data_IF_650198206461
#
_entry.id   IF_650198206461
#
_cell.length_a   1.000
_cell.length_b   1.000
_cell.length_c   1.000
_cell.angle_alpha   90.00
_cell.angle_beta   90.00
_cell.angle_gamma   90.00
#
_symmetry.space_group_name_H-M   'P 1'
#
loop_
_entity.id
_entity.type
_entity.pdbx_description
1 polymer ?
#
# COMPACT_ATOMS: atom_id res chain seq x y z
N UNK A 1 16.73 -1.15 -8.87
CA UNK A 1 16.60 -2.21 -7.81
C UNK A 1 15.44 -1.62 -6.87
N UNK A 2 14.43 -2.81 -6.21
CA UNK A 2 13.22 -2.47 -5.25
C UNK A 2 13.85 -2.96 -3.86
N UNK A 3 13.17 -2.42 -2.75
CA UNK A 3 13.56 -2.68 -1.12
C UNK A 3 12.11 -2.95 -0.80
N UNK A 4 11.51 -3.79 0.00
CA UNK A 4 10.05 -3.34 0.68
C UNK A 4 9.76 -4.49 0.90
N UNK A 5 8.29 -4.63 0.98
CA UNK A 5 7.73 -6.12 2.00
C UNK A 5 7.99 -7.38 1.18
N UNK A 6 8.05 -6.97 -0.05
CA UNK A 6 7.90 -8.35 -0.58
C UNK A 6 9.26 -8.96 -1.05
N UNK A 7 10.54 -8.01 -0.25
CA UNK A 7 11.94 -8.83 -0.18
C UNK A 7 12.58 -7.60 -1.38
N UNK A 8 13.97 -7.60 -1.76
CA UNK A 8 14.70 -6.94 -2.41
C UNK A 8 15.05 -7.48 -3.29
N UNK A 9 14.87 -6.72 -4.50
CA UNK A 9 14.88 -7.25 -6.01
C UNK A 9 16.03 -6.46 -6.60
N UNK A 10 16.88 -6.86 -7.46
CA UNK A 10 18.37 -6.62 -7.82
C UNK A 10 18.33 -7.12 -9.26
N UNK A 11 18.02 -6.55 -10.32
CA UNK A 11 18.28 -6.98 -11.52
C UNK A 11 17.36 -8.44 -11.45
N UNK A 12 17.74 -9.67 -11.20
CA UNK A 12 17.04 -10.59 -11.31
C UNK A 12 17.34 -11.46 -10.38
N UNK A 13 18.05 -10.76 -9.38
CA UNK A 13 18.05 -11.31 -7.79
C UNK A 13 16.75 -10.97 -6.75
N UNK A 14 16.65 -12.12 -6.03
CA UNK A 14 15.23 -11.83 -5.10
C UNK A 14 16.13 -11.95 -4.36
N UNK A 15 16.08 -11.08 -3.48
CA UNK A 15 16.36 -11.74 -1.35
C UNK A 15 15.38 -11.49 -0.82
N UNK A 16 15.50 -12.26 0.11
CA UNK A 16 13.45 -12.46 1.34
C UNK A 16 14.83 -11.41 2.35
N UNK A 17 13.83 -10.55 3.13
CA UNK A 17 14.26 -9.45 3.62
C UNK A 17 13.06 -9.70 5.38
N UNK A 18 13.83 -9.85 6.14
CA UNK A 18 12.85 -9.75 7.80
C UNK A 18 11.98 -8.76 8.22
N UNK A 19 12.12 -7.55 7.36
CA UNK A 19 11.72 -6.31 7.74
C UNK A 19 11.26 -5.10 6.19
N UNK A 20 10.33 -4.92 6.65
CA UNK A 20 10.00 -4.20 5.33
C UNK A 20 11.21 -2.76 4.92
N UNK A 21 11.83 -2.27 6.14
CA UNK A 21 13.19 -1.55 5.32
C UNK A 21 14.27 -1.98 6.49
N UNK A 22 14.98 -2.71 5.57
CA UNK A 22 16.51 -3.63 6.13
C UNK A 22 17.10 -3.01 7.69
N UNK A 23 17.57 -2.89 8.31
CA UNK A 23 18.62 -2.74 9.02
C UNK A 23 19.53 -1.81 8.08
N UNK A 24 20.18 -0.86 9.32
CA UNK A 24 21.02 0.25 8.29
C UNK A 24 22.48 -0.37 7.67
N UNK A 25 23.46 -1.68 7.84
CA UNK A 25 23.94 -2.23 7.68
C UNK A 25 24.10 -3.09 6.53
N UNK A 26 22.53 -4.33 6.68
CA UNK A 26 22.05 -4.81 5.06
C UNK A 26 21.50 -4.03 4.52
N UNK A 27 20.98 -2.46 4.62
CA UNK A 27 20.46 -1.46 3.72
C UNK A 27 21.34 -1.36 2.72
N UNK A 28 22.97 -0.57 3.52
CA UNK A 28 24.22 -0.08 2.82
C UNK A 28 24.82 -1.31 1.73
N UNK A 29 24.45 -2.20 2.36
CA UNK A 29 25.10 -3.51 1.66
C UNK A 29 24.51 -3.93 0.56
N UNK A 30 22.64 -3.93 0.34
CA UNK A 30 22.24 -4.10 -0.66
C UNK A 30 22.32 -3.10 -1.32
N UNK A 31 22.44 -1.71 -1.55
CA UNK A 31 22.45 -0.15 -1.81
C UNK A 31 23.88 -0.95 -2.54
N UNK A 32 25.12 -1.14 -2.25
CA UNK A 32 26.11 -1.02 -2.58
C UNK A 32 26.24 -2.60 -3.75
N UNK A 33 25.79 -3.53 -3.42
CA UNK A 33 25.33 -4.25 -4.58
C UNK A 33 24.69 -4.09 -5.75
N UNK A 34 23.33 -3.24 -5.55
CA UNK A 34 22.64 -2.66 -6.47
C UNK A 34 23.58 -1.31 -7.86
N UNK A 35 24.73 -1.18 -6.74
CA UNK A 35 25.40 0.27 -7.63
C UNK A 35 26.19 -0.56 -8.71
N UNK A 36 26.63 -1.58 -7.82
CA UNK A 36 28.17 -3.15 -8.33
C UNK A 36 26.89 -3.42 -9.69
N UNK A 37 25.76 -3.55 -9.32
CA UNK A 37 24.79 -4.29 -10.85
C UNK A 37 24.11 -3.41 -11.93
N UNK A 38 24.70 -2.13 -11.62
CA UNK A 38 24.68 -1.00 -12.19
C UNK A 38 23.37 -0.44 -12.50
N UNK A 39 22.30 -0.71 -10.98
CA UNK A 39 20.77 -0.05 -11.21
C UNK A 39 21.04 1.35 -11.19
N UNK A 40 20.37 2.22 -11.57
CA UNK A 40 20.15 3.36 -11.60
C UNK A 40 19.38 4.35 -10.94
N UNK A 41 18.06 3.61 -10.29
CA UNK A 41 17.13 3.77 -9.71
C UNK A 41 17.05 2.90 -8.13
N UNK A 42 16.40 3.19 -7.00
CA UNK A 42 16.69 2.57 -6.14
C UNK A 42 14.77 3.46 -5.73
N UNK A 43 13.81 2.37 -5.67
CA UNK A 43 12.57 2.27 -4.82
C UNK A 43 12.68 1.83 -3.82
N UNK A 44 12.10 2.09 -2.58
CA UNK A 44 12.49 1.71 -1.40
C UNK A 44 10.95 2.06 -0.60
N UNK A 45 10.50 0.83 0.03
CA UNK A 45 9.67 1.19 1.04
C UNK A 45 10.23 1.75 2.68
N UNK A 46 9.76 2.95 2.83
CA UNK A 46 10.22 3.45 4.22
C UNK A 46 8.87 3.21 5.56
N UNK A 47 9.54 2.67 6.49
CA UNK A 47 8.30 2.14 7.39
C UNK A 47 8.75 3.33 8.37
N UNK A 48 7.26 3.72 9.08
CA UNK A 48 7.14 4.49 10.60
C UNK A 48 8.39 3.77 11.79
N UNK A 49 8.34 2.97 11.82
CA UNK A 49 9.75 1.73 12.38
C UNK A 49 11.30 2.24 12.24
N UNK A 50 11.45 2.38 10.87
CA UNK A 50 12.59 2.57 10.23
C UNK A 50 13.30 3.86 10.27
N UNK A 51 12.22 4.82 10.44
CA UNK A 51 12.34 6.40 10.54
C UNK A 51 12.62 6.71 12.15
N UNK A 52 11.84 5.90 12.59
CA UNK A 52 12.17 6.30 14.51
C UNK A 52 13.43 5.42 14.85
N UNK A 53 14.05 4.32 14.10
CA UNK A 53 15.11 3.60 14.45
C UNK A 53 16.33 4.15 13.56
N UNK A 54 16.00 5.10 13.07
CA UNK A 54 17.37 5.96 11.95
C UNK A 54 17.51 4.83 10.97
N UNK A 55 17.17 3.89 10.43
CA UNK A 55 17.87 2.80 9.96
C UNK A 55 17.89 3.30 8.37
N UNK A 56 17.75 4.25 8.09
CA UNK A 56 17.65 4.66 6.55
C UNK A 56 18.53 6.09 6.61
N UNK A 57 19.53 6.06 7.98
CA UNK A 57 20.55 7.44 8.38
C UNK A 57 21.79 7.71 7.29
N UNK A 58 21.90 8.60 6.86
CA UNK A 58 22.91 9.08 5.58
C UNK A 58 22.32 8.64 4.21
N UNK A 59 21.18 8.45 4.22
CA UNK A 59 20.17 8.15 2.66
C UNK A 59 19.61 10.31 2.52
N UNK A 60 19.58 9.93 1.38
CA UNK A 60 18.94 11.29 0.47
C UNK A 60 17.75 10.88 -0.41
N UNK A 61 16.61 11.01 -0.40
CA UNK A 61 15.81 10.88 -1.17
C UNK A 61 15.94 12.13 -2.28
N UNK A 62 15.92 11.74 -3.87
CA UNK A 62 15.29 12.79 -4.37
C UNK A 62 13.85 12.88 -4.51
N UNK A 63 13.11 11.86 -4.28
CA UNK A 63 11.69 11.42 -4.50
C UNK A 63 11.12 11.08 -3.07
N UNK A 64 10.31 11.24 -2.39
CA UNK A 64 9.21 10.77 -1.80
C UNK A 64 7.60 10.38 -2.06
N UNK A 65 6.97 9.69 -1.35
CA UNK A 65 5.29 9.84 -1.53
C UNK A 65 4.95 9.78 0.08
N UNK A 66 3.79 9.95 0.32
CA UNK A 66 3.03 10.09 1.07
C UNK A 66 1.42 9.06 0.80
N UNK A 67 1.21 8.15 0.40
CA UNK A 67 0.08 7.57 0.59
C UNK A 67 -1.41 7.84 1.09
N UNK A 68 -1.38 7.29 2.41
CA UNK A 68 -2.02 7.64 3.14
C UNK A 68 -1.90 7.26 4.55
N UNK A 69 -2.56 7.77 5.63
CA UNK A 69 -2.55 7.30 7.34
C UNK A 69 -3.49 6.77 7.67
N UNK A 70 -3.44 5.44 8.29
CA UNK A 70 -5.10 4.93 9.14
C UNK A 70 -4.23 3.72 9.98
N UNK A 71 -5.26 3.43 10.74
CA UNK A 71 -5.09 3.04 12.06
C UNK A 71 -4.13 1.59 11.90
N UNK A 72 -2.86 1.52 12.31
CA UNK A 72 -1.71 0.53 12.64
C UNK A 72 -0.80 1.12 13.77
N UNK A 73 -0.32 -0.33 13.95
CA UNK A 73 1.22 0.24 14.75
C UNK A 73 1.41 0.81 16.05
N UNK A 74 -0.09 0.57 16.65
CA UNK A 74 -0.30 1.55 18.14
C UNK A 74 0.32 0.75 19.34
N UNK A 75 0.40 -0.55 18.69
CA UNK A 75 1.35 -1.26 19.66
C UNK A 75 2.97 -0.78 19.63
N UNK A 76 3.39 -0.23 18.89
CA UNK A 76 4.82 1.05 18.60
C UNK A 76 4.54 2.51 18.86
N UNK A 77 3.47 2.81 18.38
CA UNK A 77 3.89 4.39 18.43
C UNK A 77 2.94 4.89 19.26
N UNK A 78 1.90 3.76 20.47
CA UNK A 78 1.20 4.20 21.49
C UNK A 78 -0.17 5.59 21.15
N UNK A 79 0.10 6.22 19.84
CA UNK A 79 -1.31 7.18 19.32
C UNK A 79 -0.99 7.72 18.07
N UNK A 80 -2.10 8.31 17.19
CA UNK A 80 -1.76 8.29 15.82
C UNK A 80 -0.88 9.38 15.63
N UNK A 81 -1.29 10.25 16.68
CA UNK A 81 0.01 11.97 16.68
C UNK A 81 1.06 11.30 16.67
N UNK A 82 1.25 9.93 17.57
CA UNK A 82 3.17 9.75 17.05
C UNK A 82 3.14 9.08 16.06
N UNK A 83 2.86 8.36 15.57
CA UNK A 83 2.73 7.68 14.35
C UNK A 83 2.89 8.93 13.02
N UNK A 84 2.09 9.67 12.68
CA UNK A 84 1.90 10.87 12.11
C UNK A 84 3.58 11.26 12.25
N UNK A 85 3.82 12.02 13.28
CA UNK A 85 5.25 12.54 13.80
C UNK A 85 6.49 11.73 13.13
N UNK A 86 6.15 10.31 13.48
CA UNK A 86 7.18 9.51 13.23
C UNK A 86 7.39 9.49 11.31
N UNK A 87 6.11 9.11 10.65
CA UNK A 87 6.06 9.34 9.30
C UNK A 87 6.57 10.48 9.00
N UNK A 88 5.88 11.67 9.72
CA UNK A 88 7.30 13.19 9.05
C UNK A 88 8.75 13.14 9.12
N UNK A 89 9.17 12.66 10.04
CA UNK A 89 10.66 12.48 10.18
C UNK A 89 11.08 11.82 8.59
N UNK A 90 10.59 11.41 7.30
CA UNK A 90 10.66 11.87 5.81
C UNK A 90 11.49 12.74 5.57
N UNK A 91 10.60 13.90 5.69
CA UNK A 91 11.25 15.48 4.93
C UNK A 91 12.77 15.32 5.35
N UNK A 92 13.37 14.90 6.70
CA UNK A 92 14.86 14.82 7.08
C UNK A 92 15.55 14.34 5.90
N UNK A 93 15.17 13.01 5.56
CA UNK A 93 15.60 12.76 4.36
C UNK A 93 15.55 13.11 3.02
N UNK A 94 14.64 13.98 2.75
CA UNK A 94 14.76 14.51 1.00
C UNK A 94 15.44 15.32 0.68
N UNK A 95 15.93 15.78 -0.29
CA UNK A 95 17.20 16.63 -0.80
C UNK A 95 16.41 17.85 -0.82
N UNK A 96 17.40 18.97 -1.05
CA UNK A 96 16.92 20.02 -0.66
C UNK A 96 16.21 20.32 -2.11
N UNK A 97 16.27 19.82 -3.46
CA UNK A 97 15.69 19.74 -4.44
C UNK A 97 14.68 18.53 -4.83
N UNK A 98 14.48 18.21 -3.85
CA UNK A 98 13.72 16.58 -3.86
C UNK A 98 12.05 17.41 -3.57
N UNK A 99 11.08 16.36 -4.15
CA UNK A 99 9.79 16.30 -4.23
C UNK A 99 9.25 15.03 -3.40
N UNK A 100 7.85 15.34 -2.81
CA UNK A 100 6.60 14.67 -2.27
C UNK A 100 5.60 14.46 -2.74
N UNK A 101 5.03 13.50 -3.70
CA UNK A 101 4.11 13.13 -4.09
C UNK A 101 2.70 12.84 -2.86
N UNK A 102 1.63 13.65 -2.85
CA UNK A 102 0.94 13.18 -1.84
C UNK A 102 -0.44 13.27 -2.47
N UNK A 103 -1.02 11.98 -1.80
CA UNK A 103 -2.71 11.99 -2.15
C UNK A 103 -3.20 12.48 -0.95
N UNK A 104 -3.63 13.85 -1.55
CA UNK A 104 -4.43 14.83 -1.28
C UNK A 104 -6.40 14.47 -0.39
N UNK A 105 -7.07 13.33 -0.88
CA UNK A 105 -7.88 13.09 -0.39
C UNK A 105 -7.66 12.02 1.09
N UNK A 106 -6.24 11.94 1.25
CA UNK A 106 -6.17 11.46 3.01
C UNK A 106 -5.94 12.60 3.69
N UNK A 107 -6.73 12.41 4.78
CA UNK A 107 -7.04 13.63 6.08
C UNK A 107 -6.21 14.17 6.52
N UNK A 108 -4.96 13.42 6.41
CA UNK A 108 -3.51 13.45 7.26
C UNK A 108 -2.63 14.44 5.97
N UNK A 109 -2.93 14.23 4.63
CA UNK A 109 -2.17 14.78 3.68
C UNK A 109 -1.94 16.13 3.93
N UNK A 110 -2.69 16.93 4.59
CA UNK A 110 -2.57 18.49 5.13
C UNK A 110 -0.74 18.85 6.24
N UNK A 111 -0.43 17.56 6.66
CA UNK A 111 0.78 17.48 7.16
C UNK A 111 1.93 17.14 6.47
N UNK A 112 1.63 17.06 5.35
CA UNK A 112 3.00 16.63 4.38
C UNK A 112 3.24 17.36 3.13
N UNK A 113 1.85 18.49 3.42
CA UNK A 113 1.92 19.28 2.41
C UNK A 113 3.34 20.33 2.45
N UNK A 114 4.49 20.55 1.37
CA UNK A 114 5.43 21.18 1.52
C UNK A 114 5.82 22.24 0.09
N UNK A 115 6.67 23.22 -0.47
CA UNK A 115 6.33 23.99 -1.16
C UNK A 115 6.29 23.45 -2.73
N UNK A 116 7.07 21.96 -2.41
CA UNK A 116 8.05 21.21 -3.43
C UNK A 116 6.63 19.51 -3.74
N UNK A 117 5.69 19.85 -3.02
CA UNK A 117 4.31 18.57 -3.56
C UNK A 117 4.06 18.84 -4.68
N UNK A 118 3.80 17.23 -5.22
CA UNK A 118 3.05 17.21 -6.01
C UNK A 118 1.74 16.08 -5.45
N UNK A 119 0.75 17.02 -5.82
CA UNK A 119 -0.24 16.68 -5.41
C UNK A 119 -1.35 15.76 -6.41
N UNK A 120 -2.03 14.57 -6.13
CA UNK A 120 -2.89 13.45 -6.41
C UNK A 120 -3.91 13.45 -5.94
N UNK A 121 -4.95 13.22 -6.17
CA UNK A 121 -6.16 12.93 -5.63
C UNK A 121 -7.66 13.12 -6.65
N UNK A 122 -8.72 13.05 -6.00
CA UNK A 122 -10.29 13.41 -7.05
C UNK A 122 -10.54 15.02 -6.34
N UNK A 123 -9.90 15.83 -5.50
CA UNK A 123 -10.06 16.98 -5.05
C UNK A 123 -8.94 17.92 -6.29
N UNK A 124 -8.61 18.96 -5.81
CA UNK A 124 -7.98 20.16 -6.71
C UNK A 124 -6.62 19.44 -6.00
N UNK A 125 -5.74 19.55 -7.56
CA UNK A 125 -4.85 17.90 -6.85
C UNK A 125 -3.85 18.64 -9.18
N UNK A 126 -2.49 18.49 -8.50
CA UNK A 126 -1.24 18.63 -10.06
C UNK A 126 -1.80 16.83 -11.06
N UNK A 127 -2.43 15.80 -10.45
CA UNK A 127 -3.14 14.33 -11.08
C UNK A 127 -4.29 14.08 -10.51
N UNK A 128 -5.20 14.90 -10.86
CA UNK A 128 -6.70 15.27 -10.87
C UNK A 128 -7.79 14.13 -11.76
N UNK A 129 -8.32 13.13 -10.71
CA UNK A 129 -9.00 12.15 -11.23
C UNK A 129 -10.31 13.15 -11.23
N UNK A 130 -10.62 12.33 -12.55
CA UNK A 130 -12.21 12.97 -13.17
C UNK A 130 -13.18 11.79 -13.16
N UNK A 131 -12.70 10.84 -13.94
CA UNK A 131 -13.77 9.78 -13.65
C UNK A 131 -12.41 8.10 -13.52
N UNK A 132 -13.30 7.27 -13.61
CA UNK A 132 -13.04 5.79 -13.30
C UNK A 132 -14.13 4.56 -13.34
N UNK A 133 -13.76 3.38 -14.21
CA UNK A 133 -14.29 2.85 -14.40
C UNK A 133 -13.64 1.28 -13.29
N UNK A 134 -14.40 0.39 -12.93
CA UNK A 134 -13.77 -0.06 -12.20
C UNK A 134 -14.27 -1.99 -12.78
N UNK A 135 -13.81 -2.87 -13.30
CA UNK A 135 -14.09 -4.11 -13.42
C UNK A 135 -13.46 -5.20 -12.62
N UNK A 136 -14.00 -6.49 -12.97
CA UNK A 136 -13.22 -7.32 -12.34
C UNK A 136 -11.74 -8.03 -13.37
N UNK A 137 -11.50 -7.28 -13.99
CA UNK A 137 -10.35 -7.65 -14.88
C UNK A 137 -9.42 -6.52 -15.23
N UNK A 138 -10.05 -5.02 -14.83
CA UNK A 138 -9.01 -3.97 -14.86
C UNK A 138 -9.90 -2.85 -14.41
N UNK A 139 -9.03 -1.70 -14.10
CA UNK A 139 -9.42 -0.22 -13.73
C UNK A 139 -9.38 0.27 -14.92
N UNK A 140 -10.21 1.13 -15.59
CA UNK A 140 -10.06 2.36 -16.14
C UNK A 140 -10.58 3.35 -15.74
N UNK A 141 -8.91 4.61 -15.50
CA UNK A 141 -8.77 5.55 -15.35
C UNK A 141 -8.98 6.87 -16.13
N UNK A 142 -9.51 7.94 -15.75
CA UNK A 142 -9.45 9.14 -16.62
C UNK A 142 -8.99 10.29 -15.65
N UNK A 143 -7.60 11.13 -15.70
CA UNK A 143 -7.35 12.16 -15.01
C UNK A 143 -6.90 13.07 -16.30
N UNK A 144 -6.52 14.31 -15.05
CA UNK A 144 -5.69 15.53 -15.45
C UNK A 144 -4.48 16.04 -15.45
N UNK A 145 -3.75 16.31 -15.91
CA UNK A 145 -2.11 16.87 -15.18
C UNK A 145 -2.18 18.03 -16.46
N UNK A 146 -1.41 19.67 -15.91
CA UNK A 146 -0.99 20.53 -16.27
C UNK A 146 -2.07 20.58 -17.52
N UNK A 147 -4.00 21.26 -17.51
CA UNK A 147 -4.61 20.65 -18.37
C UNK A 147 -5.04 19.83 -19.37
N UNK A 148 -3.63 19.11 -19.69
CA UNK A 148 -4.11 18.11 -20.11
C UNK A 148 -4.59 16.51 -20.13
N UNK A 149 -5.72 16.32 -20.76
CA UNK A 149 -6.62 14.77 -19.75
C UNK A 149 -5.68 14.00 -21.02
N UNK A 150 -5.51 12.91 -19.85
CA UNK A 150 -5.09 11.02 -19.97
C UNK A 150 -6.17 10.42 -19.65
N UNK A 151 -5.96 9.32 -20.17
CA UNK A 151 -6.86 7.85 -20.05
C UNK A 151 -6.37 6.72 -20.49
N UNK A 152 -6.22 5.79 -18.99
CA UNK A 152 -5.34 4.38 -19.23
C UNK A 152 -6.38 3.51 -18.57
N UNK A 153 -5.96 2.16 -18.77
CA UNK A 153 -6.31 1.05 -18.52
C UNK A 153 -5.37 0.08 -18.03
N UNK A 154 -5.45 0.07 -16.60
CA UNK A 154 -4.43 -1.00 -15.71
C UNK A 154 -5.09 -2.12 -15.34
N UNK A 155 -4.22 -2.99 -15.22
CA UNK A 155 -4.82 -4.25 -14.52
C UNK A 155 -4.84 -4.32 -12.76
N UNK A 156 -4.08 -3.27 -12.75
CA UNK A 156 -4.84 -3.38 -10.83
C UNK A 156 -5.85 -2.93 -10.77
N UNK A 157 -6.09 -3.73 -9.44
CA UNK A 157 -8.15 -3.88 -9.49
C UNK A 157 -8.65 -2.70 -8.14
N UNK A 158 -9.24 -2.17 -7.92
CA UNK A 158 -9.75 -1.64 -7.12
C UNK A 158 -9.63 0.05 -6.84
N UNK A 159 -10.45 0.72 -6.36
CA UNK A 159 -10.58 2.60 -6.20
C UNK A 159 -9.58 2.65 -5.58
N UNK A 160 -8.95 1.65 -4.64
CA UNK A 160 -7.38 2.06 -3.58
C UNK A 160 -6.20 1.86 -4.67
N UNK A 161 -6.58 1.09 -5.82
CA UNK A 161 -5.08 0.78 -6.30
C UNK A 161 -5.52 2.51 -8.02
N UNK A 162 -6.31 2.76 -8.20
CA UNK A 162 -6.33 4.24 -9.18
C UNK A 162 -5.08 5.28 -8.21
N UNK A 163 -4.90 5.70 -6.37
CA UNK A 163 -4.23 5.84 -6.14
C UNK A 163 -2.65 5.40 -6.02
N UNK A 164 -2.58 4.08 -5.61
CA UNK A 164 -1.39 3.46 -5.90
C UNK A 164 -0.79 3.84 -7.33
N UNK A 165 -1.57 3.31 -8.81
CA UNK A 165 -1.49 3.53 -10.30
C UNK A 165 -0.83 5.29 -9.90
N UNK A 166 -1.52 6.49 -9.50
CA UNK A 166 -1.22 7.70 -10.31
C UNK A 166 -0.21 8.07 -9.19
N UNK A 167 0.09 7.76 -7.59
CA UNK A 167 1.65 7.95 -7.25
C UNK A 167 2.44 7.43 -7.79
N UNK A 168 2.62 6.24 -8.43
CA UNK A 168 3.35 5.63 -9.56
C UNK A 168 3.65 6.32 -10.61
N UNK A 169 2.61 6.51 -11.15
CA UNK A 169 3.36 8.01 -12.19
C UNK A 169 3.53 8.79 -12.01
N UNK A 170 2.79 9.66 -11.04
CA UNK A 170 3.68 11.21 -10.48
C UNK A 170 4.94 11.39 -10.18
N UNK A 171 5.63 10.35 -9.57
CA UNK A 171 6.82 9.92 -9.10
C UNK A 171 7.93 9.61 -10.65
N UNK A 172 6.93 8.62 -11.16
CA UNK A 172 8.03 8.72 -12.46
C UNK A 172 7.93 9.83 -13.53
N UNK A 173 7.07 10.36 -13.61
CA UNK A 173 6.84 11.85 -14.25
C UNK A 173 7.68 13.00 -13.56
N UNK A 174 8.31 12.68 -12.22
CA UNK A 174 8.77 13.45 -11.53
C UNK A 174 10.11 13.47 -11.93
N UNK A 175 10.73 12.01 -12.29
CA UNK A 175 11.83 11.97 -12.61
C UNK A 175 12.32 12.90 -14.28
N UNK A 176 11.51 13.15 -15.01
CA UNK A 176 11.61 13.59 -15.85
C UNK A 176 10.90 13.02 -17.48
N UNK A 177 10.23 11.86 -17.08
CA UNK A 177 9.75 10.44 -18.33
C UNK A 177 8.25 11.13 -18.46
N UNK A 178 8.44 11.17 -19.69
CA UNK A 178 6.69 11.44 -20.60
C UNK A 178 5.72 10.88 -20.01
N UNK A 179 4.57 11.52 -19.97
CA UNK A 179 3.25 10.60 -18.88
C UNK A 179 2.97 10.05 -20.20
N UNK A 180 3.13 9.80 -21.63
CA UNK A 180 2.86 9.26 -22.57
C UNK A 180 3.48 8.39 -22.47
N UNK A 181 4.49 8.13 -22.31
CA UNK A 181 5.65 6.90 -22.30
C UNK A 181 5.60 5.89 -21.11
N UNK A 182 4.57 6.50 -19.90
CA UNK A 182 4.68 5.73 -18.40
C UNK A 182 3.31 4.97 -18.45
N UNK A 183 1.98 5.82 -19.35
CA UNK A 183 0.80 5.26 -20.11
C UNK A 183 1.21 4.07 -20.91
N UNK A 184 1.82 4.01 -21.88
CA UNK A 184 2.53 2.87 -23.04
C UNK A 184 2.99 1.68 -22.61
N UNK A 185 3.14 1.83 -20.77
CA UNK A 185 3.99 0.30 -20.52
C UNK A 185 2.95 -0.11 -19.29
N UNK A 186 1.87 0.40 -19.37
CA UNK A 186 0.80 -0.03 -17.96
C UNK A 186 0.39 -1.22 -17.88
N UNK A 187 0.44 -1.60 -19.56
CA UNK A 187 -0.47 -2.89 -19.75
C UNK A 187 1.23 -3.99 -19.12
N UNK A 188 1.76 -3.67 -18.93
CA UNK A 188 2.94 -4.57 -18.20
C UNK A 188 3.20 -4.55 -16.59
N UNK A 189 2.18 -3.58 -16.16
CA UNK A 189 1.86 -3.48 -14.79
C UNK A 189 0.94 -4.48 -14.08
N UNK A 190 1.64 -5.14 -13.38
CA UNK A 190 0.17 -5.93 -12.73
C UNK A 190 0.81 -6.20 -10.94
N UNK A 191 -0.08 -6.59 -10.16
CA UNK A 191 -0.12 -6.44 -9.10
C UNK A 191 0.70 -7.27 -8.49
N UNK A 192 1.82 -6.80 -6.90
CA UNK A 192 2.52 -7.77 -6.70
C UNK A 192 1.55 -9.47 -6.15
N UNK A 193 2.83 -10.42 -5.95
CA UNK A 193 2.36 -11.40 -5.11
C UNK A 193 1.63 -10.83 -3.52
N UNK A 194 0.47 -11.47 -3.67
CA UNK A 194 0.10 -11.34 -2.34
C UNK A 194 -0.56 -9.89 -1.69
N UNK A 195 -0.84 -8.87 -3.15
CA UNK A 195 -1.00 -7.27 -3.04
C UNK A 195 -2.50 -7.11 -3.98
N UNK A 196 -3.10 -8.17 -3.83
CA UNK A 196 -4.46 -7.61 -4.66
C UNK A 196 -4.27 -8.73 -5.82
N UNK A 197 -3.84 -9.90 -5.63
CA UNK A 197 -3.26 -10.89 -6.69
C UNK A 197 -3.95 -11.73 -6.84
N UNK A 198 -4.91 -11.59 -8.32
CA UNK A 198 -5.65 -12.08 -8.69
C UNK A 198 -5.51 -13.40 -9.54
N UNK A 199 -5.99 -14.73 -9.05
CA UNK A 199 -5.92 -16.11 -9.57
C UNK A 199 -7.46 -16.16 -9.84
N UNK A 200 -7.70 -16.54 -11.65
CA UNK A 200 -9.11 -16.77 -12.11
C UNK A 200 -9.12 -18.65 -11.99
N UNK A 201 -10.14 -18.52 -11.27
CA UNK A 201 -10.77 -20.09 -11.06
C UNK A 201 -12.11 -20.20 -12.03
N UNK A 202 -12.47 -20.81 -13.27
CA UNK A 202 -13.55 -21.20 -14.01
C UNK A 202 -14.53 -19.70 -13.64
N UNK A 203 -15.76 -19.67 -13.01
CA UNK A 203 -16.60 -18.24 -13.23
C UNK A 203 -16.31 -17.58 -12.09
N UNK A 204 -15.11 -17.46 -10.94
CA UNK A 204 -15.13 -17.15 -9.65
C UNK A 204 -13.33 -16.55 -10.08
N UNK A 205 -13.13 -15.68 -9.34
CA UNK A 205 -11.67 -15.20 -8.78
C UNK A 205 -11.61 -15.51 -7.61
N UNK A 206 -10.35 -15.84 -7.04
CA UNK A 206 -9.59 -15.58 -5.85
C UNK A 206 -8.72 -14.53 -5.81
N UNK A 207 -9.12 -13.76 -4.70
CA UNK A 207 -7.53 -12.86 -4.47
C UNK A 207 -6.87 -12.60 -2.88
N UNK A 208 -5.54 -12.66 -3.45
CA UNK A 208 -4.73 -12.83 -2.28
C UNK A 208 -4.69 -11.28 -1.76
N UNK A 209 -4.47 -10.88 -0.72
CA UNK A 209 -4.46 -9.20 -0.24
C UNK A 209 -3.62 -9.72 0.94
N UNK A 210 -2.75 -8.55 1.48
CA UNK A 210 -2.11 -8.99 3.26
C UNK A 210 -2.90 -7.92 4.00
N UNK A 211 -3.98 -7.58 3.47
CA UNK A 211 -5.12 -6.76 4.25
C UNK A 211 -4.99 -7.51 5.75
N UNK A 212 -4.18 -6.78 6.70
CA UNK A 212 -4.14 -7.13 8.07
C UNK A 212 -4.65 -5.71 9.32
N UNK A 213 -5.24 -4.97 8.64
CA UNK A 213 -5.52 -3.79 9.32
C UNK A 213 -7.42 -3.68 8.96
N UNK A 214 -8.16 -2.97 9.62
CA UNK A 214 -9.50 -3.07 9.44
C UNK A 214 -10.00 -1.87 8.59
N UNK A 215 -8.70 -1.01 7.80
CA UNK A 215 -9.19 -0.30 7.44
C UNK A 215 -9.08 -0.55 5.66
N UNK A 216 -7.88 -1.92 5.40
CA UNK A 216 -7.86 -2.40 4.87
C UNK A 216 -8.56 -3.84 4.37
N UNK A 217 -9.05 -4.13 5.13
CA UNK A 217 -10.07 -5.72 4.81
C UNK A 217 -11.09 -4.37 4.37
N UNK A 218 -11.71 -3.14 5.33
CA UNK A 218 -13.06 -2.83 4.67
C UNK A 218 -12.45 -2.21 3.40
N UNK A 219 -11.38 -1.71 2.94
CA UNK A 219 -11.11 -1.35 1.23
C UNK A 219 -11.24 -2.11 0.30
N UNK A 220 -10.19 -3.68 0.69
CA UNK A 220 -10.49 -4.84 -0.31
C UNK A 220 -11.71 -5.19 -0.76
N UNK A 221 -12.22 -5.57 0.54
CA UNK A 221 -13.95 -6.66 0.49
C UNK A 221 -14.97 -5.20 -0.27
N UNK A 222 -15.05 -4.24 0.15
CA UNK A 222 -15.95 -2.92 -1.02
C UNK A 222 -15.02 -2.90 -2.29
N UNK A 223 -13.79 -3.09 -2.77
CA UNK A 223 -13.58 -2.90 -3.84
C UNK A 223 -13.90 -3.78 -4.63
N UNK A 224 -13.76 -4.94 -4.54
CA UNK A 224 -14.62 -5.86 -4.83
C UNK A 224 -15.92 -6.19 -4.91
N UNK A 225 -16.68 -5.93 -4.08
CA UNK A 225 -17.96 -5.59 -3.75
C UNK A 225 -18.98 -5.06 -5.31
N UNK A 226 -17.96 -3.59 -5.79
CA UNK A 226 -18.22 -2.68 -6.56
C UNK A 226 -18.13 -3.58 -7.76
N UNK A 227 -17.55 -4.63 -7.93
CA UNK A 227 -16.91 -4.92 -9.28
C UNK A 227 -17.92 -6.65 -9.47
N UNK A 228 -18.50 -6.75 -8.36
CA UNK A 228 -18.59 -8.38 -8.70
C UNK A 228 -20.46 -8.09 -8.29
N UNK A 229 -21.54 -9.33 -8.82
CA UNK A 229 -22.64 -9.84 -8.51
C UNK A 229 -22.64 -10.84 -7.76
N UNK A 230 -21.99 -11.76 -7.89
CA UNK A 230 -21.79 -13.26 -7.09
C UNK A 230 -21.22 -12.94 -5.48
N UNK A 231 -21.26 -13.80 -5.06
CA UNK A 231 -21.04 -13.67 -3.33
C UNK A 231 -20.14 -13.63 -2.61
N UNK A 232 -18.87 -12.70 -2.27
CA UNK A 232 -18.14 -12.65 -1.70
C UNK A 232 -17.85 -13.70 -0.48
N UNK A 233 -16.55 -14.41 -0.92
CA UNK A 233 -15.97 -15.44 0.45
C UNK A 233 -15.19 -14.81 1.53
N UNK A 234 -15.12 -14.46 2.30
CA UNK A 234 -13.53 -13.63 2.85
C UNK A 234 -13.22 -14.82 4.22
N UNK A 235 -12.27 -14.97 3.99
CA UNK A 235 -11.25 -16.17 4.67
C UNK A 235 -10.23 -14.88 5.39
N UNK A 236 -10.36 -15.28 6.96
CA UNK A 236 -9.34 -13.82 7.44
C UNK A 236 -8.69 -14.99 8.70
N UNK A 237 -7.57 -14.39 9.15
CA UNK A 237 -6.87 -14.36 10.07
C UNK A 237 -6.30 -13.41 11.18
N UNK A 238 -5.90 -13.10 12.13
CA UNK A 238 -4.79 -12.44 12.76
C UNK A 238 -3.85 -12.46 13.16
N UNK A 239 -2.52 -12.13 13.26
CA UNK A 239 -1.39 -12.55 13.51
C UNK A 239 -0.88 -12.28 15.39
N UNK A 240 -0.97 -13.35 16.14
CA UNK A 240 -0.37 -13.35 17.35
C UNK A 240 0.68 -12.16 17.90
N UNK A 241 0.97 -11.65 18.79
CA UNK A 241 1.89 -10.77 19.68
C UNK A 241 1.81 -9.53 18.77
N UNK A 242 0.40 -9.28 18.46
CA UNK A 242 0.17 -7.85 17.15
C UNK A 242 -0.78 -7.14 18.59
N UNK A 243 -1.00 -6.11 17.60
CA UNK A 243 -2.30 -5.28 18.42
C UNK A 243 -3.40 -6.03 18.38
N UNK A 244 -4.26 -6.35 19.47
CA UNK A 244 -5.45 -7.14 19.56
C UNK A 244 -7.10 -5.87 19.33
N UNK A 245 -6.53 -4.79 19.81
CA UNK A 245 -7.97 -3.89 19.60
C UNK A 245 -8.64 -4.27 17.73
N UNK A 246 -7.64 -4.32 16.90
CA UNK A 246 -8.09 -4.42 15.59
C UNK A 246 -8.90 -5.68 15.41
N UNK A 247 -8.84 -6.80 16.36
CA UNK A 247 -9.61 -8.24 15.98
C UNK A 247 -10.78 -8.20 15.80
N UNK A 248 -11.55 -7.86 16.66
CA UNK A 248 -12.96 -7.68 16.93
C UNK A 248 -13.21 -6.72 15.96
N UNK A 249 -12.79 -5.53 15.21
CA UNK A 249 -12.91 -4.82 14.51
C UNK A 249 -13.02 -5.14 13.37
N UNK A 250 -12.23 -6.28 12.70
CA UNK A 250 -12.21 -6.97 11.89
C UNK A 250 -13.00 -7.95 11.78
N UNK A 251 -13.13 -8.88 12.88
CA UNK A 251 -14.55 -9.93 13.02
C UNK A 251 -15.70 -9.01 12.23
N UNK A 252 -16.22 -7.85 12.61
CA UNK A 252 -17.32 -6.98 12.73
C UNK A 252 -17.34 -6.54 10.96
N UNK A 253 -16.31 -6.13 10.36
CA UNK A 253 -16.16 -5.56 9.39
C UNK A 253 -16.05 -6.85 8.18
N UNK A 254 -15.37 -7.90 8.04
CA UNK A 254 -15.94 -9.20 7.44
C UNK A 254 -16.83 -9.76 7.40
N UNK A 255 -17.86 -9.91 8.52
CA UNK A 255 -19.45 -10.24 8.23
C UNK A 255 -19.89 -9.23 8.24
N UNK A 256 -19.86 -8.20 8.27
CA UNK A 256 -21.00 -6.98 7.37
C UNK A 256 -20.85 -6.95 6.06
N UNK A 257 -19.32 -6.78 5.61
CA UNK A 257 -19.25 -7.00 4.27
C UNK A 257 -19.28 -7.97 3.14
N UNK A 258 -19.18 -9.31 3.75
CA UNK A 258 -19.06 -9.82 3.10
C UNK A 258 -20.30 -11.30 3.38
N UNK A 259 -20.01 -11.52 2.26
CA UNK A 259 -21.76 -13.05 2.17
C UNK A 259 -21.49 -14.18 2.89
N UNK A 260 -20.28 -14.56 2.98
CA UNK A 260 -19.48 -15.94 4.30
C UNK A 260 -18.16 -15.03 4.26
N UNK A 261 -18.12 -15.64 5.83
CA UNK A 261 -16.86 -15.43 5.90
C UNK A 261 -16.19 -16.36 7.04
N UNK A 262 -15.03 -17.05 6.68
CA UNK A 262 -14.06 -17.88 7.46
C UNK A 262 -12.68 -17.68 8.06
N UNK A 263 -13.35 -17.53 9.80
CA UNK A 263 -12.13 -17.32 10.22
C UNK A 263 -10.91 -18.37 10.60
N UNK A 264 -9.91 -18.24 10.34
CA UNK A 264 -8.75 -18.91 10.22
C UNK A 264 -7.76 -18.48 11.40
N UNK A 265 -6.87 -19.60 11.35
CA UNK A 265 -5.35 -19.21 12.38
C UNK A 265 -4.79 -18.47 11.12
N UNK A 266 -3.72 -17.86 11.53
CA UNK A 266 -3.06 -17.08 10.74
C UNK A 266 -1.60 -17.23 11.41
N UNK A 267 -0.52 -16.59 11.73
CA UNK A 267 1.05 -17.08 12.24
C UNK A 267 0.51 -16.72 13.73
N UNK A 268 0.50 -17.09 14.24
CA UNK A 268 -0.25 -16.90 16.13
C UNK A 268 0.91 -17.05 16.93
N UNK A 269 2.23 -16.98 16.82
CA UNK A 269 3.68 -16.62 17.35
C UNK A 269 3.16 -17.36 18.94
N UNK A 270 3.47 -16.57 19.63
CA UNK A 270 3.21 -16.92 21.39
C UNK A 270 1.69 -17.25 21.60
N UNK A 271 0.78 -16.37 21.24
CA UNK A 271 -0.31 -16.74 21.73
C UNK A 271 -0.90 -17.62 21.08
N UNK A 272 -2.26 -18.27 21.95
CA UNK A 272 -2.99 -19.66 21.71
C UNK A 272 -3.68 -19.14 20.36
N UNK A 273 -4.27 -19.92 19.32
CA UNK A 273 -5.17 -19.92 18.56
C UNK A 273 -6.20 -19.79 18.36
N UNK A 274 -6.86 -20.48 19.37
CA UNK A 274 -8.52 -19.88 20.01
C UNK A 274 -8.51 -19.23 20.57
N UNK A 275 -7.60 -18.36 21.43
CA UNK A 275 -7.72 -16.92 21.97
C UNK A 275 -8.45 -15.96 20.95
N UNK A 276 -7.09 -16.41 19.95
CA UNK A 276 -6.97 -15.38 18.62
C UNK A 276 -8.25 -14.75 18.20
N UNK A 277 -8.91 -16.40 17.63
CA UNK A 277 -10.35 -16.18 16.91
C UNK A 277 -11.75 -15.83 17.91
N UNK A 278 -11.62 -16.20 19.28
CA UNK A 278 -12.05 -15.54 20.15
C UNK A 278 -12.14 -14.54 20.54
N UNK A 279 -10.86 -13.73 19.86
CA UNK A 279 -11.22 -11.92 20.13
C UNK A 279 -11.57 -11.66 18.82
N UNK A 280 -11.41 -11.94 17.48
CA UNK A 280 -12.38 -11.66 16.62
C UNK A 280 -13.56 -12.11 16.30
N UNK A 281 -14.25 -12.97 16.96
CA UNK A 281 -15.61 -13.61 16.95
C UNK A 281 -16.17 -12.21 18.22
N UNK A 282 -15.67 -12.03 19.02
CA UNK A 282 -16.22 -10.48 19.92
C UNK A 282 -16.94 -9.47 18.89
N UNK A 283 -16.92 -9.23 17.81
CA UNK A 283 -16.89 -8.06 16.49
C UNK A 283 -18.42 -8.30 16.05
N UNK A 284 -18.34 -10.14 16.00
CA UNK A 284 -19.48 -10.74 15.39
C UNK A 284 -20.63 -10.35 15.71
N UNK A 285 -21.44 -9.90 15.19
CA UNK A 285 -22.76 -9.53 15.66
C UNK A 285 -23.92 -10.48 14.64
N UNK A 286 -23.63 -11.17 13.29
CA UNK A 286 -24.40 -12.33 13.03
C UNK A 286 -23.79 -13.36 12.61
N UNK A 287 -24.31 -14.12 12.48
CA UNK A 287 -24.19 -15.64 12.11
C UNK A 287 -24.59 -16.18 11.25
N UNK A 288 -23.74 -15.93 10.23
CA UNK A 288 -24.46 -16.00 8.44
C UNK A 288 -23.50 -17.61 7.95
#
# INVERSE_FOLDING_TARGET
CYIGTIGCYIDKDVIELDNTTPDILELYNLLINAKEKGCKVVVMEVSSHSLVQERIKGLEFSLCAFTNLTLDHLDYHKSMEEYLHAKLKIFNYLKDDGKIVINVDDKYSKYFMERRSVTLGSNDSDYKIIDYRLSNNNTFIKFIVNNDIYSVTTNLIGKFNIYNYLTSLALVNSLGINIKDIINVTDMVYAPKGRSEIIKYNKSIIVIDYAHTPDAVSKIINSFREVTNGSIITILGCGGDRDKSKRSIMGSISTNLSDIVIFTNDNPRTEKEDLIISDILKGVNKYN
#
